data_IF_136744457414
#
_entry.id   IF_136744457414
#
_cell.length_a   1.000
_cell.length_b   1.000
_cell.length_c   1.000
_cell.angle_alpha   90.00
_cell.angle_beta   90.00
_cell.angle_gamma   90.00
#
_symmetry.space_group_name_H-M   'P 1'
#
loop_
_entity.id
_entity.type
_entity.pdbx_description
1 polymer ?
#
# COMPACT_ATOMS: atom_id res chain seq x y z
N UNK A 1 -0.41 4.88 -24.70
CA UNK A 1 -1.92 4.86 -23.39
C UNK A 1 -1.70 5.34 -22.43
N UNK A 2 -1.12 6.92 -22.38
CA UNK A 2 -0.65 7.57 -21.87
C UNK A 2 -1.54 8.74 -21.25
N UNK A 3 -2.87 8.63 -21.97
CA UNK A 3 -3.64 9.94 -22.47
C UNK A 3 -4.74 10.06 -21.24
N UNK A 4 -5.28 9.18 -19.86
CA UNK A 4 -6.22 9.08 -19.12
C UNK A 4 -5.36 9.55 -17.65
N UNK A 5 -4.27 9.14 -17.54
CA UNK A 5 -3.30 9.97 -16.38
C UNK A 5 -2.75 11.30 -16.56
N UNK A 6 -2.69 11.52 -17.63
CA UNK A 6 -2.21 12.77 -18.19
C UNK A 6 -3.96 13.97 -18.57
N UNK A 7 -4.95 13.55 -19.09
CA UNK A 7 -5.86 14.27 -18.75
C UNK A 7 -6.16 14.62 -17.40
N UNK A 8 -6.32 13.41 -16.67
CA UNK A 8 -6.53 13.43 -14.89
C UNK A 8 -5.73 14.26 -14.02
N UNK A 9 -4.31 14.22 -14.12
CA UNK A 9 -3.45 14.97 -13.28
C UNK A 9 -2.91 16.46 -14.41
N UNK A 10 -3.47 16.84 -15.78
CA UNK A 10 -3.48 17.77 -16.17
C UNK A 10 -4.87 18.80 -15.79
N UNK A 11 -5.39 18.39 -15.00
CA UNK A 11 -6.94 19.45 -14.37
C UNK A 11 -7.51 19.36 -15.24
N UNK A 12 -7.87 18.53 -16.65
CA UNK A 12 -9.15 18.49 -17.86
C UNK A 12 -10.45 18.44 -16.89
N UNK A 13 -10.35 17.93 -15.89
CA UNK A 13 -11.77 17.40 -15.05
C UNK A 13 -11.21 18.53 -13.91
N UNK A 14 -12.14 20.05 -13.79
CA UNK A 14 -12.36 20.19 -12.63
C UNK A 14 -12.88 20.66 -11.40
N UNK A 15 -13.79 19.34 -11.69
CA UNK A 15 -15.02 19.31 -10.94
C UNK A 15 -15.03 17.49 -10.28
N UNK A 16 -14.07 17.21 -11.03
CA UNK A 16 -13.84 15.92 -10.83
C UNK A 16 -13.32 15.40 -9.24
N UNK A 17 -14.00 14.58 -8.32
CA UNK A 17 -13.99 14.25 -7.15
C UNK A 17 -13.39 13.09 -6.76
N UNK A 18 -13.81 12.16 -7.80
CA UNK A 18 -13.76 10.77 -7.57
C UNK A 18 -12.90 10.68 -8.69
N UNK A 19 -12.10 9.13 -8.84
CA UNK A 19 -11.85 8.35 -9.84
C UNK A 19 -11.42 6.95 -9.75
N UNK A 20 -11.64 6.25 -10.49
CA UNK A 20 -11.13 4.85 -10.04
C UNK A 20 -10.18 4.14 -11.76
N UNK A 21 -9.36 4.09 -11.29
CA UNK A 21 -8.33 3.60 -12.49
C UNK A 21 -7.59 2.35 -11.77
N UNK A 22 -8.06 1.88 -11.03
CA UNK A 22 -7.61 0.42 -9.90
C UNK A 22 -7.21 -0.44 -10.72
N UNK A 23 -8.07 -0.82 -12.03
CA UNK A 23 -7.67 -2.33 -13.00
C UNK A 23 -7.11 -1.59 -14.41
N UNK A 24 -6.30 -0.39 -13.87
CA UNK A 24 -5.60 0.02 -15.37
C UNK A 24 -4.15 -0.16 -15.07
N UNK A 25 -3.29 -0.08 -16.29
CA UNK A 25 -1.91 -0.13 -16.22
C UNK A 25 -1.17 0.53 -15.58
N UNK A 26 -0.13 -0.18 -14.85
CA UNK A 26 1.11 0.61 -14.75
C UNK A 26 1.77 2.24 -14.81
N UNK A 27 1.61 2.50 -14.51
CA UNK A 27 2.26 4.07 -14.71
C UNK A 27 3.69 4.03 -14.65
N UNK A 28 4.26 4.08 -15.35
CA UNK A 28 5.99 4.16 -15.48
C UNK A 28 6.53 5.65 -15.75
N UNK A 29 5.83 6.40 -16.41
CA UNK A 29 6.25 7.83 -16.85
C UNK A 29 5.20 8.66 -16.19
N UNK A 30 6.32 9.41 -15.47
CA UNK A 30 6.01 11.04 -14.82
C UNK A 30 5.94 11.68 -15.48
N UNK A 31 4.69 12.27 -16.61
CA UNK A 31 4.25 13.45 -17.50
C UNK A 31 4.42 14.65 -16.44
N UNK A 32 4.52 15.91 -16.69
CA UNK A 32 4.65 17.36 -16.74
C UNK A 32 2.97 17.26 -16.14
N UNK A 33 2.44 16.95 -14.44
CA UNK A 33 1.38 17.00 -13.95
C UNK A 33 1.02 18.16 -13.97
N UNK A 34 -0.26 19.16 -13.62
CA UNK A 34 -1.04 20.38 -12.69
C UNK A 34 -1.22 20.03 -11.54
N UNK A 35 -1.61 21.08 -10.96
CA UNK A 35 -2.41 20.71 -9.78
C UNK A 35 -4.16 20.11 -10.17
N UNK A 36 -4.45 19.18 -9.62
CA UNK A 36 -5.85 18.74 -9.85
C UNK A 36 -6.65 18.70 -8.17
N UNK A 37 -7.28 20.07 -8.02
CA UNK A 37 -7.56 20.66 -6.79
C UNK A 37 -8.80 19.90 -6.38
N UNK A 38 -9.52 19.47 -7.02
CA UNK A 38 -10.76 18.74 -7.19
C UNK A 38 -10.46 17.71 -6.38
N UNK A 39 -10.00 16.89 -7.11
CA UNK A 39 -9.98 15.64 -6.76
C UNK A 39 -9.77 14.94 -5.23
N UNK A 40 -10.45 14.15 -4.32
CA UNK A 40 -10.82 13.99 -3.03
C UNK A 40 -10.49 12.43 -2.95
N UNK A 41 -10.71 11.58 -4.20
CA UNK A 41 -10.63 10.04 -3.55
C UNK A 41 -10.27 9.28 -5.36
N UNK A 42 -9.08 8.79 -4.58
CA UNK A 42 -8.43 8.12 -6.07
C UNK A 42 -8.27 6.15 -6.08
N UNK A 43 -8.55 5.82 -6.76
CA UNK A 43 -8.05 4.31 -6.78
C UNK A 43 -7.37 4.08 -8.09
N UNK A 44 -5.99 3.66 -8.25
CA UNK A 44 -4.73 3.90 -8.64
C UNK A 44 -4.66 1.53 -8.94
N UNK A 45 -3.98 1.48 -10.36
CA UNK A 45 -3.34 0.24 -10.17
C UNK A 45 -1.62 0.28 -9.49
N UNK A 46 -1.05 0.12 -10.42
CA UNK A 46 0.41 -0.16 -10.04
C UNK A 46 1.46 1.21 -10.56
N UNK A 47 2.02 1.45 -9.33
CA UNK A 47 2.68 2.46 -8.85
C UNK A 47 3.83 2.41 -8.17
N UNK A 48 4.85 3.25 -8.11
CA UNK A 48 6.12 3.17 -7.58
C UNK A 48 5.71 4.55 -6.92
N UNK A 49 7.20 4.72 -6.05
CA UNK A 49 7.29 5.61 -5.21
C UNK A 49 7.18 6.78 -5.67
N UNK A 50 7.94 7.15 -6.77
CA UNK A 50 7.89 8.33 -6.88
C UNK A 50 7.03 8.92 -7.96
N UNK A 51 6.17 7.73 -8.65
CA UNK A 51 4.53 8.62 -8.87
C UNK A 51 3.51 8.56 -7.75
N UNK A 52 3.85 7.83 -6.76
CA UNK A 52 3.28 8.27 -5.77
C UNK A 52 3.05 9.50 -4.82
N UNK A 53 4.34 10.13 -5.07
CA UNK A 53 5.04 11.36 -4.50
C UNK A 53 4.16 12.35 -6.06
N UNK A 54 4.61 11.98 -6.96
CA UNK A 54 4.01 12.65 -7.47
C UNK A 54 1.79 12.87 -7.90
N UNK A 55 1.69 12.03 -7.34
CA UNK A 55 0.32 12.39 -7.28
C UNK A 55 -0.08 12.57 -5.81
N UNK A 56 0.00 12.76 -5.07
CA UNK A 56 0.33 13.61 -3.87
C UNK A 56 1.14 15.06 -3.86
N UNK A 57 1.14 15.29 -4.44
CA UNK A 57 1.84 16.95 -5.17
C UNK A 57 0.78 17.46 -6.33
N UNK A 58 0.34 16.42 -7.03
CA UNK A 58 -0.42 17.26 -8.09
C UNK A 58 -2.50 16.79 -7.42
N UNK A 59 -2.51 15.90 -6.02
CA UNK A 59 -3.81 15.92 -6.07
C UNK A 59 -3.53 16.87 -4.42
N UNK A 60 -3.54 18.11 -4.30
CA UNK A 60 -3.36 18.91 -2.47
C UNK A 60 -4.57 17.99 -1.87
N UNK A 61 -5.84 18.11 -2.63
CA UNK A 61 -7.27 17.58 -1.52
C UNK A 61 -7.73 16.75 -1.37
N UNK A 62 -6.72 15.51 -1.76
CA UNK A 62 -6.82 13.78 -1.89
C UNK A 62 -7.02 13.34 -0.60
N UNK A 63 -8.03 13.28 -0.23
CA UNK A 63 -8.90 12.40 1.65
C UNK A 63 -8.53 11.04 1.45
N UNK A 64 -8.39 10.16 0.38
CA UNK A 64 -8.24 8.77 -0.04
C UNK A 64 -7.57 7.99 -0.81
N UNK A 65 -6.69 7.71 -1.09
CA UNK A 65 -6.13 6.95 -2.26
C UNK A 65 -6.16 5.15 -1.57
N UNK A 66 -6.58 4.90 -2.76
CA UNK A 66 -6.17 3.16 -3.12
C UNK A 66 -4.87 2.87 -3.85
N UNK A 67 -4.28 2.28 -3.97
CA UNK A 67 -2.99 1.89 -4.68
C UNK A 67 -2.67 0.17 -4.87
N UNK A 68 -1.92 -0.33 -5.96
CA UNK A 68 -1.15 -1.23 -5.81
C UNK A 68 0.31 -1.07 -5.55
N UNK A 69 0.91 -1.26 -4.87
CA UNK A 69 2.24 -0.48 -5.20
C UNK A 69 3.22 -2.21 -5.58
N UNK A 70 4.59 -1.81 -6.43
CA UNK A 70 5.57 -3.08 -6.93
C UNK A 70 7.01 -2.02 -6.30
N UNK A 71 7.91 -3.12 -5.98
CA UNK A 71 9.17 -2.68 -5.62
C UNK A 71 9.98 -1.87 -6.71
N UNK A 72 10.21 -0.80 -6.71
CA UNK A 72 11.31 -0.08 -7.15
C UNK A 72 12.33 0.45 -6.70
N UNK A 73 13.58 0.36 -7.29
CA UNK A 73 14.86 1.04 -6.75
C UNK A 73 14.37 2.49 -5.65
N UNK A 74 14.53 2.27 -4.51
CA UNK A 74 14.56 3.19 -3.63
C UNK A 74 15.46 4.44 -3.59
N UNK A 75 15.93 6.22 -4.15
CA UNK A 75 16.00 6.64 -3.66
C UNK A 75 15.89 7.71 -2.78
N UNK A 76 16.23 7.75 -1.52
CA UNK A 76 15.70 8.74 -0.50
C UNK A 76 15.17 9.99 -1.55
N UNK A 77 14.41 10.76 -0.72
CA UNK A 77 13.82 12.05 -2.19
C UNK A 77 13.17 12.93 -1.11
N UNK A 78 13.52 14.23 -0.77
CA UNK A 78 12.90 15.22 -0.55
C UNK A 78 11.36 14.93 -0.26
N UNK A 79 10.65 14.64 0.39
CA UNK A 79 9.11 13.99 0.30
C UNK A 79 8.29 15.34 0.99
N UNK A 80 7.32 16.23 0.61
CA UNK A 80 6.37 17.23 1.15
C UNK A 80 5.11 16.57 1.65
N UNK A 81 5.28 17.09 3.15
CA UNK A 81 4.11 16.49 3.76
C UNK A 81 2.26 16.40 3.53
N UNK A 82 2.15 15.39 3.41
CA UNK A 82 0.53 15.61 2.51
C UNK A 82 -0.54 15.43 3.52
N UNK A 83 -1.48 16.45 4.15
CA UNK A 83 -1.75 16.99 5.75
C UNK A 83 -3.47 16.56 4.97
N UNK A 84 -3.78 16.48 3.95
CA UNK A 84 -5.25 16.29 3.84
C UNK A 84 -5.73 14.56 3.36
N UNK A 85 -5.03 14.00 3.37
CA UNK A 85 -4.88 12.05 3.02
C UNK A 85 -5.44 11.53 4.62
N UNK A 86 -6.60 11.19 4.67
CA UNK A 86 -6.84 10.34 6.32
C UNK A 86 -7.16 8.79 6.02
N UNK A 87 -7.42 8.45 4.46
CA UNK A 87 -7.17 7.15 4.10
C UNK A 87 -6.51 6.55 3.30
N UNK A 88 -5.67 5.64 3.23
CA UNK A 88 -4.75 4.74 2.24
C UNK A 88 -5.06 3.11 2.64
N UNK A 89 -5.41 2.72 1.26
CA UNK A 89 -4.80 1.53 0.95
C UNK A 89 -4.25 0.90 -0.09
N UNK A 90 -3.28 -0.05 0.30
CA UNK A 90 -2.19 -0.24 -0.12
C UNK A 90 -2.08 -1.87 -0.41
N UNK A 91 -2.27 -2.16 -1.86
CA UNK A 91 -1.53 -3.29 -2.26
C UNK A 91 -0.42 -4.24 -2.46
N UNK A 92 0.22 -4.45 -1.73
CA UNK A 92 1.78 -4.82 -1.96
C UNK A 92 1.57 -6.18 -2.98
N UNK A 93 1.94 -6.53 -4.17
CA UNK A 93 2.63 -7.60 -4.75
C UNK A 93 4.46 -7.68 -4.46
N UNK A 94 4.60 -8.09 -3.29
CA UNK A 94 6.14 -8.27 -3.26
C UNK A 94 6.27 -9.63 -2.74
N UNK A 95 7.25 -10.20 -3.54
CA UNK A 95 7.56 -11.79 -3.23
C UNK A 95 8.24 -12.08 -2.20
N UNK A 96 9.26 -11.51 -1.79
CA UNK A 96 10.43 -11.14 -0.74
C UNK A 96 9.44 -11.07 0.82
N UNK A 97 9.83 -11.17 1.80
CA UNK A 97 9.66 -10.76 3.01
C UNK A 97 10.71 -10.00 3.65
N UNK A 98 11.70 -10.19 3.29
CA UNK A 98 13.14 -9.60 3.52
C UNK A 98 12.67 -8.20 3.06
N UNK A 99 13.29 -6.70 3.85
CA UNK A 99 13.18 -5.32 3.19
C UNK A 99 11.96 -4.71 3.22
N UNK A 100 10.58 -5.02 3.13
CA UNK A 100 9.59 -4.76 2.93
C UNK A 100 8.76 -3.51 4.07
N UNK A 101 9.37 -3.81 5.15
CA UNK A 101 9.00 -2.83 5.97
C UNK A 101 9.41 -1.18 5.51
N UNK A 102 10.58 -1.20 4.90
CA UNK A 102 11.38 0.07 4.38
C UNK A 102 10.23 0.83 3.45
N UNK A 103 10.16 -0.26 2.64
CA UNK A 103 8.81 0.13 1.42
C UNK A 103 7.57 1.18 2.27
N UNK A 104 7.25 0.16 3.04
CA UNK A 104 5.81 0.67 3.48
C UNK A 104 6.15 1.95 4.23
N UNK A 105 7.42 2.26 5.28
CA UNK A 105 7.24 3.26 5.98
C UNK A 105 7.94 4.66 4.98
N UNK A 106 8.50 4.40 3.73
CA UNK A 106 8.73 5.27 2.58
C UNK A 106 7.38 5.77 2.08
N UNK A 107 6.30 4.89 2.00
CA UNK A 107 5.08 5.29 1.34
C UNK A 107 4.21 6.14 2.93
N UNK A 108 4.52 6.48 4.10
CA UNK A 108 3.84 6.20 5.12
C UNK A 108 4.42 7.14 5.61
N UNK A 109 5.65 7.92 5.82
CA UNK A 109 6.54 9.15 6.17
C UNK A 109 5.75 10.14 5.81
N UNK A 110 5.53 10.24 4.50
CA UNK A 110 4.71 11.71 4.25
C UNK A 110 2.78 12.00 4.83
N UNK A 111 2.45 11.07 5.45
CA UNK A 111 1.31 11.05 5.74
C UNK A 111 1.10 11.29 7.19
N UNK A 112 1.31 12.44 7.76
CA UNK A 112 1.37 13.00 9.58
C UNK A 112 -0.17 12.49 9.88
N UNK A 113 -1.28 12.38 8.84
CA UNK A 113 -2.65 13.30 9.27
C UNK A 113 -3.53 11.85 8.91
N UNK A 114 -2.71 10.78 8.75
CA UNK A 114 -3.55 9.40 8.60
C UNK A 114 -4.49 8.89 9.56
N UNK A 115 -5.73 8.35 9.21
CA UNK A 115 -6.56 8.12 10.44
C UNK A 115 -7.03 6.55 10.50
N UNK A 116 -6.84 5.95 8.74
CA UNK A 116 -7.18 5.12 8.17
C UNK A 116 -5.95 4.30 7.56
N UNK A 117 -5.82 3.08 7.57
CA UNK A 117 -4.62 2.30 6.82
C UNK A 117 -4.98 0.61 6.66
N UNK A 118 -4.78 0.52 5.59
CA UNK A 118 -5.34 -0.72 5.21
C UNK A 118 -4.33 -1.37 4.32
N UNK A 119 -3.53 -2.33 4.88
CA UNK A 119 -2.13 -2.85 3.72
C UNK A 119 -2.79 -3.90 3.28
N UNK A 120 -2.60 -4.26 2.16
CA UNK A 120 -2.95 -5.87 1.62
C UNK A 120 -1.78 -6.19 0.98
N UNK A 121 -1.13 -7.61 2.09
CA UNK A 121 0.04 -8.19 1.72
C UNK A 121 0.15 -9.51 0.56
N UNK A 122 0.82 -9.66 -0.78
CA UNK A 122 0.24 -11.07 -1.34
C UNK A 122 1.80 -11.31 -1.18
N UNK A 123 1.88 -12.98 -0.64
CA UNK A 123 3.03 -13.39 -1.13
C UNK A 123 3.04 -14.41 -1.75
N UNK A 124 4.00 -15.22 -2.97
CA UNK A 124 3.60 -16.14 -3.46
C UNK A 124 4.31 -17.14 -3.89
N UNK A 125 5.53 -17.11 -2.41
CA UNK A 125 6.16 -18.18 -2.02
C UNK A 125 6.64 -17.76 -0.40
N UNK A 126 6.34 -18.85 0.15
CA UNK A 126 7.08 -18.59 1.69
C UNK A 126 8.55 -19.61 1.63
N UNK A 127 9.74 -18.51 0.61
CA UNK A 127 10.81 -19.21 0.94
C UNK A 127 11.44 -18.77 2.47
N UNK A 128 10.78 -18.12 3.20
CA UNK A 128 11.27 -17.67 4.01
C UNK A 128 10.30 -17.73 5.34
N UNK A 129 10.57 -17.73 6.66
CA UNK A 129 9.46 -18.26 7.75
C UNK A 129 9.17 -16.59 8.63
N UNK A 130 8.06 -16.41 8.25
CA UNK A 130 7.24 -15.24 8.80
C UNK A 130 8.34 -15.06 10.07
N UNK A 131 8.40 -13.80 10.31
CA UNK A 131 9.05 -13.48 11.49
C UNK A 131 8.41 -13.32 12.70
N UNK A 132 8.45 -13.90 14.02
CA UNK A 132 7.80 -13.80 15.12
C UNK A 132 7.51 -12.24 15.61
N UNK A 133 8.04 -11.81 15.01
CA UNK A 133 8.10 -10.17 15.90
C UNK A 133 7.07 -9.60 14.81
N UNK A 134 6.19 -7.97 15.39
CA UNK A 134 6.04 -6.81 14.79
C UNK A 134 6.33 -6.00 14.03
N UNK A 135 6.81 -6.51 12.48
CA UNK A 135 7.28 -5.76 11.81
C UNK A 135 6.76 -4.22 11.44
N UNK A 136 5.54 -4.27 11.55
CA UNK A 136 4.74 -2.96 11.24
C UNK A 136 5.24 -1.79 12.75
N UNK A 137 4.77 -2.11 13.65
CA UNK A 137 4.64 -1.48 15.13
C UNK A 137 5.93 -0.18 15.10
N UNK A 138 6.68 -0.24 15.29
CA UNK A 138 7.42 0.78 14.86
C UNK A 138 7.34 1.84 13.71
N UNK A 139 7.08 1.36 12.94
CA UNK A 139 6.84 2.13 11.75
C UNK A 139 5.24 2.77 11.78
N UNK A 140 4.38 2.06 12.11
CA UNK A 140 2.82 2.49 12.69
C UNK A 140 3.06 3.34 14.27
N UNK A 141 3.49 3.19 15.13
CA UNK A 141 4.05 4.42 16.23
C UNK A 141 5.04 5.27 16.05
N UNK A 142 5.35 5.48 15.16
CA UNK A 142 7.07 6.82 14.87
C UNK A 142 6.34 7.50 13.78
N UNK A 143 5.10 7.00 12.67
CA UNK A 143 4.66 7.81 11.62
C UNK A 143 3.57 8.24 12.03
N UNK A 144 2.44 7.46 12.49
CA UNK A 144 0.98 7.56 12.48
C UNK A 144 0.29 7.97 13.52
N UNK A 145 0.85 8.46 14.87
CA UNK A 145 0.39 9.08 15.59
C UNK A 145 -1.25 9.50 15.62
N UNK A 146 -2.36 9.57 14.74
CA UNK A 146 -3.75 9.54 14.43
C UNK A 146 -4.22 8.45 14.04
N UNK A 147 -3.58 7.65 13.91
CA UNK A 147 -4.26 6.30 13.43
C UNK A 147 -5.39 6.11 14.37
N UNK A 148 -6.62 5.56 13.76
CA UNK A 148 -7.31 5.15 14.67
C UNK A 148 -7.79 3.96 13.97
N UNK A 149 -7.79 3.29 12.99
CA UNK A 149 -8.33 2.29 12.19
C UNK A 149 -6.82 1.84 11.69
N UNK A 150 -6.74 0.36 11.64
CA UNK A 150 -6.09 -0.39 11.13
C UNK A 150 -5.93 -1.54 10.45
N UNK A 151 -6.01 -2.06 9.52
CA UNK A 151 -6.36 -3.54 8.65
C UNK A 151 -5.11 -3.91 8.23
N UNK A 152 -4.15 -5.28 8.80
CA UNK A 152 -3.29 -5.79 7.91
C UNK A 152 -3.81 -6.96 7.71
N UNK A 153 -3.81 -7.59 6.45
CA UNK A 153 -4.60 -8.72 5.63
C UNK A 153 -3.38 -9.21 4.86
N UNK A 154 -1.96 -10.22 5.44
CA UNK A 154 -1.88 -11.31 4.35
C UNK A 154 -2.42 -12.03 3.56
N UNK A 155 -2.15 -12.37 2.46
CA UNK A 155 -2.42 -13.34 1.49
C UNK A 155 -1.11 -13.97 0.93
N UNK A 156 -1.10 -15.28 1.34
CA UNK A 156 -0.46 -16.35 0.49
C UNK A 156 -1.43 -16.89 -0.44
N UNK A 157 -0.54 -16.49 -1.51
CA UNK A 157 -0.69 -17.22 -2.89
C UNK A 157 0.01 -18.56 -2.92
N UNK A 158 -0.37 -19.75 -3.37
CA UNK A 158 0.04 -20.99 -3.55
C UNK A 158 -0.28 -20.89 -5.29
N UNK A 159 0.60 -21.91 -5.80
CA UNK A 159 0.90 -22.53 -7.22
C UNK A 159 0.10 -23.90 -6.41
N UNK A 160 -0.66 -24.81 -7.68
CA UNK A 160 -1.94 -25.80 -7.17
C UNK A 160 -0.89 -26.67 -6.46
N UNK A 161 0.38 -27.09 -7.13
CA UNK A 161 1.22 -28.18 -6.90
C UNK A 161 1.86 -28.25 -5.19
N UNK A 162 1.56 -26.60 -4.40
CA UNK A 162 2.46 -26.20 -3.05
C UNK A 162 1.08 -26.36 -2.66
N UNK A 163 0.17 -26.11 -3.02
CA UNK A 163 -1.50 -26.38 -1.84
C UNK A 163 -1.32 -28.07 -1.03
N UNK A 164 -0.86 -28.96 -2.33
CA UNK A 164 -1.59 -30.45 -1.45
C UNK A 164 -0.17 -30.61 -0.47
N UNK A 165 0.77 -29.59 -0.75
CA UNK A 165 1.72 -30.07 0.50
C UNK A 165 1.65 -29.47 1.51
N UNK A 166 1.17 -28.05 1.93
CA UNK A 166 0.91 -27.12 3.10
C UNK A 166 -0.46 -28.33 3.85
N UNK A 167 0.07 -28.78 4.92
CA UNK A 167 -1.03 -29.74 5.47
C UNK A 167 -1.97 -28.56 6.46
N UNK A 168 -2.77 -29.56 7.10
CA UNK A 168 -3.88 -28.41 7.35
C UNK A 168 -2.94 -27.95 8.79
N UNK A 169 -2.07 -28.63 9.24
CA UNK A 169 -1.34 -28.06 10.65
C UNK A 169 -0.43 -27.47 10.17
N UNK A 170 0.51 -27.00 8.84
CA UNK A 170 1.13 -26.04 8.75
C UNK A 170 0.16 -24.59 8.75
N UNK A 171 -0.61 -24.71 7.97
CA UNK A 171 -1.98 -23.58 7.91
C UNK A 171 -2.23 -23.34 8.95
N UNK A 172 -2.66 -24.15 10.62
CA UNK A 172 -2.65 -23.59 11.75
C UNK A 172 -1.62 -23.27 12.39
N UNK A 173 -0.02 -23.30 12.36
CA UNK A 173 1.15 -22.86 12.79
C UNK A 173 1.48 -21.81 11.93
N UNK A 174 1.08 -21.57 10.83
CA UNK A 174 1.84 -20.65 10.24
C UNK A 174 0.38 -18.92 10.73
N UNK A 175 -0.75 -19.45 10.83
CA UNK A 175 -1.77 -19.11 11.50
C UNK A 175 -1.34 -18.09 12.85
N UNK A 176 -1.36 -19.33 13.57
CA UNK A 176 -0.61 -19.09 14.73
C UNK A 176 0.59 -18.22 15.47
N UNK A 177 1.30 -18.17 14.12
CA UNK A 177 2.89 -17.22 14.18
C UNK A 177 2.21 -15.93 14.33
N UNK A 178 1.58 -16.44 12.62
CA UNK A 178 1.33 -14.39 12.63
C UNK A 178 0.40 -13.72 13.34
N UNK A 179 -0.75 -14.46 14.03
CA UNK A 179 -1.39 -13.85 15.39
C UNK A 179 -0.72 -13.59 16.29
N UNK A 180 0.30 -14.18 17.13
CA UNK A 180 1.33 -13.74 18.05
C UNK A 180 1.94 -13.18 17.58
N UNK A 181 2.75 -12.59 16.37
CA UNK A 181 3.69 -11.84 15.97
C UNK A 181 3.03 -10.04 16.40
N UNK A 182 1.81 -10.20 16.28
CA UNK A 182 1.24 -8.78 16.37
C UNK A 182 0.50 -8.81 17.63
N UNK A 183 0.20 -9.70 18.41
CA UNK A 183 -0.32 -9.66 19.64
C UNK A 183 -1.60 -9.06 19.77
N UNK A 184 -2.47 -9.11 18.61
CA UNK A 184 -3.95 -8.56 18.44
C UNK A 184 -3.92 -6.62 18.69
N UNK A 185 -2.54 -6.21 18.98
CA UNK A 185 -2.40 -4.74 18.26
C UNK A 185 -3.71 -3.89 17.85
N UNK A 186 -3.92 -4.42 16.35
CA UNK A 186 -4.83 -4.11 15.61
C UNK A 186 -5.50 -5.28 14.78
N UNK A 187 -6.58 -5.12 14.28
CA UNK A 187 -7.49 -5.97 13.26
C UNK A 187 -6.46 -6.27 12.03
N UNK A 188 -6.13 -7.85 12.57
CA UNK A 188 -4.75 -8.32 11.68
C UNK A 188 -5.90 -9.61 11.25
N UNK A 189 -5.36 -9.91 10.22
CA UNK A 189 -5.56 -10.97 9.06
C UNK A 189 -4.94 -12.06 8.18
N UNK A 190 -5.01 -13.25 8.41
CA UNK A 190 -4.56 -14.02 7.72
C UNK A 190 -5.14 -15.08 7.06
N UNK A 191 -4.58 -14.53 5.74
CA UNK A 191 -6.00 -15.19 4.49
C UNK A 191 -4.54 -16.01 3.82
N UNK A 192 -4.77 -17.51 3.67
CA UNK A 192 -4.62 -18.67 2.78
C UNK A 192 -5.50 -18.90 1.64
N UNK A 193 -4.70 -18.64 0.20
CA UNK A 193 -5.95 -18.76 -1.09
C UNK A 193 -4.96 -20.07 -1.85
#
# INVERSE_FOLDING_TARGET
MSSMYQKLFSNRFPNLKFCNLFECETIETILPWTQTLSLCFLKIGFIDFYVYTAILSACPNLYYLKLHIFQSYLKLSDIQPHRNLRKLEIYSEIIDWYYNDQLIDNFLRCLPNLEELIIYRLISKIVDPIPDYDWLASIISIRLSLLRYFIFSLHLEYDLAFIDFITTEMRRQLRKLFLNAHKNRYQSRFIIN
#
